data_IF_827471436210
#
_entry.id   IF_827471436210
#
_cell.length_a   1.000
_cell.length_b   1.000
_cell.length_c   1.000
_cell.angle_alpha   90.00
_cell.angle_beta   90.00
_cell.angle_gamma   90.00
#
_symmetry.space_group_name_H-M   'P 1'
#
loop_
_entity.id
_entity.type
_entity.pdbx_description
1 polymer ?
#
# COMPACT_ATOMS: atom_id res chain seq x y z
N UNK A 1 16.79 -24.96 -16.38
CA UNK A 1 16.27 -24.51 -14.88
C UNK A 1 15.85 -22.53 -15.46
N UNK A 2 15.14 -22.87 -13.92
CA UNK A 2 13.92 -21.44 -13.90
C UNK A 2 14.41 -20.17 -15.04
N UNK A 3 15.49 -20.15 -14.66
CA UNK A 3 16.21 -18.24 -14.96
C UNK A 3 16.97 -18.90 -16.63
N UNK A 4 17.17 -20.13 -16.94
CA UNK A 4 17.14 -20.00 -18.34
C UNK A 4 16.03 -19.48 -19.50
N UNK A 5 14.52 -20.69 -19.16
CA UNK A 5 13.40 -20.49 -19.57
C UNK A 5 12.83 -18.82 -19.27
N UNK A 6 13.31 -18.02 -18.14
CA UNK A 6 13.21 -16.99 -18.17
C UNK A 6 13.66 -15.72 -18.62
N UNK A 7 14.37 -16.04 -19.61
CA UNK A 7 15.85 -15.05 -20.25
C UNK A 7 15.87 -14.09 -19.46
N UNK A 8 16.42 -14.29 -18.28
CA UNK A 8 16.87 -13.65 -16.78
C UNK A 8 17.78 -14.27 -16.12
N UNK A 9 18.60 -12.97 -14.93
CA UNK A 9 19.11 -13.74 -13.53
C UNK A 9 18.98 -13.54 -12.70
N UNK A 10 19.15 -13.96 -11.15
CA UNK A 10 18.89 -13.69 -9.97
C UNK A 10 19.27 -12.09 -9.63
N UNK A 11 20.57 -11.66 -10.56
CA UNK A 11 20.89 -10.95 -10.48
C UNK A 11 20.37 -9.12 -10.82
N UNK A 12 19.64 -9.74 -11.85
CA UNK A 12 18.55 -8.41 -12.25
C UNK A 12 17.24 -7.76 -11.29
N UNK A 13 17.25 -8.80 -9.81
CA UNK A 13 16.75 -8.38 -9.10
C UNK A 13 16.64 -8.15 -7.39
N UNK A 14 18.19 -7.25 -7.88
CA UNK A 14 18.47 -6.88 -6.49
C UNK A 14 17.65 -6.01 -5.17
N UNK A 15 16.64 -5.82 -5.89
CA UNK A 15 15.63 -4.79 -4.65
C UNK A 15 14.57 -6.30 -4.43
N UNK A 16 14.50 -7.04 -4.36
CA UNK A 16 13.73 -8.28 -3.90
C UNK A 16 14.17 -8.87 -3.02
N UNK A 17 14.34 -8.56 -1.84
CA UNK A 17 14.71 -9.00 -0.53
C UNK A 17 13.36 -8.89 0.09
N UNK A 18 13.23 -9.64 1.34
CA UNK A 18 12.04 -9.65 2.36
C UNK A 18 12.29 -8.09 3.19
N UNK A 19 13.77 -7.55 3.36
CA UNK A 19 13.80 -5.86 3.89
C UNK A 19 13.18 -5.15 2.95
N UNK A 20 13.42 -5.13 1.77
CA UNK A 20 12.73 -3.90 1.19
C UNK A 20 11.17 -4.09 1.00
N UNK A 21 10.62 -5.36 0.79
CA UNK A 21 9.77 -5.57 0.26
C UNK A 21 8.26 -5.36 1.90
N UNK A 22 9.15 -4.87 3.06
CA UNK A 22 8.82 -4.65 4.17
C UNK A 22 8.56 -3.13 4.12
N UNK A 23 9.99 -2.28 4.15
CA UNK A 23 9.87 -1.25 3.98
C UNK A 23 9.26 -0.54 3.07
N UNK A 24 9.25 -1.15 1.80
CA UNK A 24 9.35 -0.40 0.42
C UNK A 24 7.74 -0.24 -0.22
N UNK A 25 7.25 -1.72 0.56
CA UNK A 25 5.65 -2.29 0.35
C UNK A 25 4.76 -1.90 1.49
N UNK A 26 5.37 -2.70 2.13
CA UNK A 26 4.09 -3.73 3.28
C UNK A 26 3.94 -2.20 4.49
N UNK A 27 4.71 -1.84 5.14
CA UNK A 27 4.71 -0.63 6.00
C UNK A 27 4.12 0.44 5.12
N UNK A 28 4.10 0.90 4.35
CA UNK A 28 3.98 2.43 3.42
C UNK A 28 2.65 1.76 3.18
N UNK A 29 2.18 0.68 2.47
CA UNK A 29 0.48 0.47 2.07
C UNK A 29 -0.15 0.20 2.71
N UNK A 30 0.52 -0.07 4.17
CA UNK A 30 -0.88 -0.92 4.95
C UNK A 30 -0.80 0.96 5.96
N UNK A 31 0.01 1.58 6.26
CA UNK A 31 -0.55 3.13 6.50
C UNK A 31 -1.18 3.90 5.58
N UNK A 32 -0.81 3.63 4.43
CA UNK A 32 -2.10 4.63 3.67
C UNK A 32 -2.93 4.05 3.20
N UNK A 33 -3.77 2.80 3.58
CA UNK A 33 -4.79 2.06 3.40
C UNK A 33 -5.63 2.35 5.11
N UNK A 34 -4.58 2.86 6.22
CA UNK A 34 -5.59 3.09 7.12
C UNK A 34 -5.60 4.52 7.07
N UNK A 35 -5.20 5.51 6.47
CA UNK A 35 -5.16 6.71 6.70
C UNK A 35 -6.40 6.80 5.54
N UNK A 36 -6.37 6.20 4.20
CA UNK A 36 -7.26 6.72 3.30
C UNK A 36 -8.19 6.20 3.72
N UNK A 37 -8.73 5.14 4.78
CA UNK A 37 -10.02 4.99 5.37
C UNK A 37 -10.75 5.88 6.06
N UNK A 38 -9.64 6.06 7.30
CA UNK A 38 -9.72 6.88 8.11
C UNK A 38 -10.52 8.47 7.77
N UNK A 39 -9.40 9.21 6.75
CA UNK A 39 -10.06 10.27 6.23
C UNK A 39 -11.48 10.64 5.42
N UNK A 40 -11.57 9.24 4.68
CA UNK A 40 -12.56 9.16 4.13
C UNK A 40 -14.09 9.11 4.94
N UNK A 41 -13.98 8.21 6.26
CA UNK A 41 -15.00 8.31 7.15
C UNK A 41 -15.33 9.57 8.17
N UNK A 42 -14.01 10.23 8.19
CA UNK A 42 -14.05 11.45 8.80
C UNK A 42 -14.60 12.57 8.17
N UNK A 43 -14.49 12.49 6.85
CA UNK A 43 -15.29 13.02 5.91
C UNK A 43 -16.86 12.80 6.08
N UNK A 44 -17.08 11.77 5.63
CA UNK A 44 -18.85 11.18 5.28
C UNK A 44 -18.99 11.36 6.90
N UNK A 45 -18.69 11.28 7.69
CA UNK A 45 -19.21 11.74 9.03
C UNK A 45 -19.42 12.99 9.23
N UNK A 46 -18.62 13.81 8.67
CA UNK A 46 -19.04 15.24 8.84
C UNK A 46 -20.22 15.82 8.13
N UNK A 47 -20.13 15.42 6.49
CA UNK A 47 -20.72 15.52 5.84
C UNK A 47 -22.45 14.83 6.01
N UNK A 48 -22.83 14.08 7.09
CA UNK A 48 -23.84 13.72 7.95
C UNK A 48 -24.38 14.20 8.79
N UNK A 49 -23.32 15.03 9.42
CA UNK A 49 -23.44 15.69 10.84
C UNK A 49 -23.98 17.11 10.27
N UNK A 50 -23.47 17.90 9.80
CA UNK A 50 -23.64 19.08 8.58
C UNK A 50 -25.23 19.36 8.26
N UNK A 51 -25.81 18.15 7.56
CA UNK A 51 -26.78 17.89 7.05
C UNK A 51 -27.95 17.92 8.11
N UNK A 52 -27.89 17.04 9.50
CA UNK A 52 -28.65 17.37 10.77
C UNK A 52 -29.27 17.93 11.15
N UNK A 53 -28.28 19.17 11.35
CA UNK A 53 -28.21 20.61 12.06
C UNK A 53 -29.09 21.50 11.54
N UNK A 54 -29.59 20.92 10.24
CA UNK A 54 -30.18 22.34 9.19
C UNK A 54 -31.71 21.63 9.25
#
# INVERSE_FOLDING_TARGET
PFWQLAHSSADNFPALTVSHFITANLLPVMLGNIIGGAVLVSMCYRAIYLRQES
#
